data_IF_206150137365
#
_entry.id   IF_206150137365
#
_cell.length_a   1.000
_cell.length_b   1.000
_cell.length_c   1.000
_cell.angle_alpha   90.00
_cell.angle_beta   90.00
_cell.angle_gamma   90.00
#
_symmetry.space_group_name_H-M   'P 1'
#
loop_
_entity.id
_entity.type
_entity.pdbx_description
1 polymer ?
#
# COMPACT_ATOMS: atom_id res chain seq x y z
N UNK A 1 -13.60 17.66 -12.57
CA UNK A 1 -12.26 17.00 -12.59
C UNK A 1 -11.19 17.04 -11.30
N UNK A 2 -10.54 18.93 -11.59
CA UNK A 2 -9.59 18.55 -10.74
C UNK A 2 -10.26 18.23 -9.08
N UNK A 3 -11.36 18.32 -9.04
CA UNK A 3 -11.29 17.99 -7.22
C UNK A 3 -11.70 16.65 -7.39
N UNK A 4 -12.20 15.44 -8.07
CA UNK A 4 -12.20 14.26 -7.86
C UNK A 4 -10.55 13.88 -7.91
N UNK A 5 -9.89 14.05 -9.17
CA UNK A 5 -8.75 14.03 -9.29
C UNK A 5 -6.95 13.90 -8.06
N UNK A 6 -7.85 15.05 -7.10
CA UNK A 6 -7.08 15.72 -5.68
C UNK A 6 -7.59 14.80 -5.02
N UNK A 7 -8.80 14.02 -4.85
CA UNK A 7 -9.39 13.60 -3.38
C UNK A 7 -8.89 12.06 -4.43
N UNK A 8 -8.89 11.75 -5.14
CA UNK A 8 -8.30 10.20 -5.52
C UNK A 8 -6.70 9.91 -5.10
N UNK A 9 -5.69 11.46 -5.39
CA UNK A 9 -4.45 11.45 -5.09
C UNK A 9 -4.07 11.94 -3.70
N UNK A 10 -5.32 12.00 -3.27
CA UNK A 10 -5.20 12.09 -1.58
C UNK A 10 -5.44 10.32 -1.21
N UNK A 11 -5.93 9.64 -1.23
CA UNK A 11 -6.72 8.70 -0.82
C UNK A 11 -5.07 7.69 -1.73
N UNK A 12 -4.61 7.27 -3.15
CA UNK A 12 -3.49 6.73 -2.96
C UNK A 12 -2.40 7.15 -2.11
N UNK A 13 -2.08 8.72 -1.70
CA UNK A 13 -1.07 8.65 -0.67
C UNK A 13 -1.62 8.48 0.55
N UNK A 14 -2.47 8.38 0.97
CA UNK A 14 -2.79 7.86 2.53
C UNK A 14 -2.43 6.69 2.33
N UNK A 15 -2.94 5.69 1.09
CA UNK A 15 -2.37 4.03 1.76
C UNK A 15 -1.09 3.73 1.73
N UNK A 16 -0.47 4.56 0.85
CA UNK A 16 0.64 4.28 0.38
C UNK A 16 1.62 4.68 1.74
N UNK A 17 1.18 5.48 2.49
CA UNK A 17 2.10 6.00 3.77
C UNK A 17 1.38 4.70 4.91
N UNK A 18 0.09 4.04 4.50
CA UNK A 18 0.02 3.18 5.31
C UNK A 18 0.26 1.65 5.44
N UNK A 19 0.86 1.80 3.89
CA UNK A 19 2.12 0.78 3.65
C UNK A 19 3.29 0.97 4.20
N UNK A 20 3.74 2.09 4.23
CA UNK A 20 4.99 2.21 4.75
C UNK A 20 4.94 2.13 5.96
N UNK A 21 3.99 2.58 7.00
CA UNK A 21 3.57 2.43 8.21
C UNK A 21 3.65 0.53 8.54
N UNK A 22 3.12 -0.56 7.62
CA UNK A 22 2.90 -1.51 7.93
C UNK A 22 4.80 -2.01 7.75
N UNK A 23 5.68 -1.53 7.40
CA UNK A 23 7.20 -1.94 7.01
C UNK A 23 7.35 -1.72 8.05
N UNK A 24 7.47 -0.47 8.81
CA UNK A 24 7.81 0.24 9.95
C UNK A 24 7.38 -0.37 11.51
N UNK A 25 6.50 -1.09 11.23
CA UNK A 25 6.01 -1.70 12.19
C UNK A 25 6.08 -3.63 12.60
N UNK A 26 6.74 -4.00 10.84
CA UNK A 26 7.09 -5.02 11.35
C UNK A 26 8.71 -4.96 11.58
N UNK A 27 9.56 -4.07 11.20
CA UNK A 27 10.70 -3.66 11.41
C UNK A 27 10.90 -3.32 13.43
N UNK A 28 10.22 -2.73 13.54
CA UNK A 28 10.39 -2.21 15.05
C UNK A 28 9.80 -3.57 16.31
N UNK A 29 9.43 -4.68 15.74
CA UNK A 29 9.21 -5.94 16.26
C UNK A 29 8.24 -5.37 17.46
N UNK A 30 7.19 -4.33 16.97
CA UNK A 30 5.87 -4.26 17.83
C UNK A 30 5.17 -5.47 17.81
N UNK A 31 4.42 -5.65 18.59
CA UNK A 31 3.48 -6.62 19.43
C UNK A 31 2.10 -7.07 18.23
N UNK A 32 2.24 -8.13 17.64
CA UNK A 32 1.56 -8.32 16.12
C UNK A 32 -0.42 -8.31 16.88
N UNK A 33 -0.07 -8.22 18.40
CA UNK A 33 -1.73 -8.25 19.23
C UNK A 33 -1.90 -6.44 19.42
N UNK A 34 -1.11 -5.74 19.21
CA UNK A 34 -0.68 -4.57 19.42
C UNK A 34 -2.41 -3.83 18.68
N UNK A 35 -3.57 -3.05 19.09
CA UNK A 35 -4.31 -2.62 18.30
C UNK A 35 -3.81 -1.86 16.97
N UNK A 36 -2.99 -0.81 17.09
CA UNK A 36 -2.75 -0.18 15.91
C UNK A 36 -2.09 -1.36 14.89
N UNK A 37 -1.28 -2.10 14.83
CA UNK A 37 -0.77 -2.82 14.01
C UNK A 37 -1.81 -4.00 13.48
N UNK A 38 -2.63 -4.27 14.23
CA UNK A 38 -4.18 -4.83 13.85
C UNK A 38 -4.79 -4.67 12.62
N UNK A 39 -4.75 -3.01 12.95
CA UNK A 39 -5.55 -1.98 11.89
C UNK A 39 -5.05 -1.94 10.83
N UNK A 40 -3.71 -1.41 11.08
CA UNK A 40 -2.94 -1.58 9.93
C UNK A 40 -2.89 -2.59 9.27
N UNK A 41 -2.68 -4.09 9.44
CA UNK A 41 -2.61 -5.00 8.81
C UNK A 41 -3.69 -5.34 8.51
N UNK A 42 -5.15 -5.22 8.98
CA UNK A 42 -6.38 -5.29 8.11
C UNK A 42 -6.72 -4.34 6.93
N UNK A 43 -5.90 -3.18 7.32
CA UNK A 43 -6.46 -2.07 5.86
C UNK A 43 -5.52 -2.52 4.29
N UNK A 44 -4.39 -3.12 5.02
CA UNK A 44 -3.18 -3.42 3.49
C UNK A 44 -3.26 -5.11 3.20
N UNK A 45 -3.52 -5.36 3.63
CA UNK A 45 -3.75 -7.11 3.21
C UNK A 45 -4.72 -7.25 2.44
N UNK A 46 -5.75 -6.76 2.01
CA UNK A 46 -6.04 -6.67 0.86
C UNK A 46 -5.40 -7.02 -0.42
N UNK A 47 -4.58 -5.82 -0.49
CA UNK A 47 -3.80 -5.52 -1.50
C UNK A 47 -2.44 -6.46 -1.59
N UNK A 48 -1.73 -6.29 -0.28
CA UNK A 48 -0.43 -7.19 -0.07
C UNK A 48 -0.40 -8.74 0.11
N UNK A 49 -1.72 -8.93 0.45
CA UNK A 49 -2.36 -10.78 0.33
C UNK A 49 -2.13 -11.58 -1.02
N UNK A 50 -2.73 -10.84 -2.52
CA UNK A 50 -3.03 -11.14 -3.40
C UNK A 50 -1.39 -10.78 -4.20
N UNK A 51 -0.41 -10.10 -3.82
CA UNK A 51 0.89 -9.65 -4.29
C UNK A 51 2.21 -10.56 -3.36
N UNK A 52 1.62 -10.97 -2.07
CA UNK A 52 2.25 -11.99 -1.64
C UNK A 52 2.47 -13.51 -2.49
N UNK A 53 0.68 -13.60 -2.88
CA UNK A 53 0.82 -14.98 -3.29
C UNK A 53 1.45 -14.96 -4.95
N UNK A 54 1.41 -14.09 -5.28
CA UNK A 54 1.86 -13.93 -6.78
C UNK A 54 3.15 -14.18 -6.92
N UNK A 55 4.63 -13.60 -5.89
CA UNK A 55 5.76 -13.24 -5.52
C UNK A 55 6.40 -15.10 -5.25
N UNK A 56 7.32 -15.33 -5.90
CA UNK A 56 7.99 -16.50 -4.96
C UNK A 56 8.75 -16.49 -4.29
N UNK A 57 8.73 -16.99 -3.02
CA UNK A 57 9.07 -16.86 -2.04
C UNK A 57 11.10 -17.16 -2.01
N UNK A 58 11.53 -16.05 -1.63
CA UNK A 58 12.83 -16.19 -1.75
C UNK A 58 13.41 -15.44 -0.36
N UNK A 59 13.74 -16.16 0.53
CA UNK A 59 14.08 -16.08 1.75
C UNK A 59 12.57 -15.24 2.66
N UNK A 60 13.61 -15.28 3.68
CA UNK A 60 13.03 -14.90 5.49
C UNK A 60 11.76 -13.15 4.67
N UNK A 61 12.95 -12.17 3.79
CA UNK A 61 12.25 -10.91 3.69
C UNK A 61 10.99 -10.90 2.84
N UNK A 62 10.14 -9.92 3.19
CA UNK A 62 8.57 -9.94 2.84
C UNK A 62 8.80 -8.75 1.35
N UNK A 63 9.12 -8.68 0.35
CA UNK A 63 8.83 -8.01 -0.95
C UNK A 63 7.74 -7.51 -0.95
N UNK A 64 6.43 -7.49 -0.28
CA UNK A 64 5.32 -7.44 -1.01
C UNK A 64 5.12 -5.82 -0.60
N UNK A 65 5.22 -5.10 0.28
CA UNK A 65 5.14 -3.92 0.29
C UNK A 65 5.75 -3.03 -0.41
N UNK A 66 7.29 -3.28 -1.26
CA UNK A 66 7.55 -2.81 -1.66
C UNK A 66 7.17 -2.66 -3.21
N UNK A 67 6.40 -3.87 -3.70
CA UNK A 67 5.69 -4.16 -4.50
C UNK A 67 4.63 -3.66 -4.95
N UNK A 68 3.96 -3.23 -3.55
CA UNK A 68 2.35 -2.75 -3.33
C UNK A 68 2.73 -1.13 -3.54
N UNK A 69 3.69 -0.74 -3.29
CA UNK A 69 3.98 0.75 -3.23
C UNK A 69 4.32 1.11 -4.65
N UNK A 70 5.58 0.35 -5.55
CA UNK A 70 5.56 0.56 -6.80
C UNK A 70 3.85 0.15 -8.05
N UNK A 71 3.17 -0.57 -7.80
CA UNK A 71 2.30 -0.67 -8.26
C UNK A 71 1.33 0.39 -7.70
N UNK A 72 1.22 0.80 -6.55
CA UNK A 72 0.52 1.92 -6.11
C UNK A 72 0.76 3.20 -7.04
N UNK A 73 1.90 3.54 -7.18
CA UNK A 73 2.01 4.94 -7.88
C UNK A 73 2.37 4.96 -9.32
N UNK A 74 2.45 3.42 -9.62
CA UNK A 74 2.32 3.74 -11.33
C UNK A 74 0.68 3.74 -11.22
N UNK A 75 -0.18 3.20 -10.58
CA UNK A 75 -1.08 2.98 -10.94
C UNK A 75 -2.17 4.71 -10.52
N UNK A 76 -1.80 5.22 -9.62
CA UNK A 76 -1.99 7.15 -9.26
C UNK A 76 -1.86 7.83 -10.81
N UNK A 77 -0.42 7.37 -11.10
CA UNK A 77 -0.30 8.57 -12.21
C UNK A 77 -0.78 7.78 -13.37
N UNK A 78 -1.32 6.29 -13.53
CA UNK A 78 -2.50 6.47 -14.65
C UNK A 78 -4.08 7.27 -14.49
N UNK A 79 -3.96 6.88 -13.52
CA UNK A 79 -5.68 7.73 -12.76
C UNK A 79 -5.59 8.98 -13.06
N UNK A 80 -4.73 9.10 -12.42
CA UNK A 80 -4.80 10.95 -12.61
C UNK A 80 -4.23 11.42 -14.07
N UNK A 81 -4.01 10.85 -14.89
CA UNK A 81 -3.76 10.98 -16.15
C UNK A 81 -5.09 11.01 -16.89
N UNK A 82 -5.53 9.79 -17.18
CA UNK A 82 -7.03 9.55 -17.35
C UNK A 82 -8.04 10.61 -16.75
N UNK A 83 -8.02 11.23 -15.47
CA UNK A 83 -9.21 11.86 -14.95
C UNK A 83 -8.96 13.35 -15.45
N UNK A 84 -7.40 13.74 -15.32
CA UNK A 84 -7.20 14.96 -16.21
C UNK A 84 -7.44 15.00 -17.10
N UNK A 85 -7.23 14.39 -18.49
CA UNK A 85 -7.94 14.05 -19.75
C UNK A 85 -9.65 14.18 -19.49
N UNK A 86 -10.21 14.22 -19.24
CA UNK A 86 -11.95 14.01 -18.99
C UNK A 86 -12.34 14.46 -18.12
#
# INVERSE_FOLDING_TARGET
MRAVASLVDLLFTLYIFLIIGSVFLTWTRISPYHPVAQWVRRLTEPLLAPIRRAMPQTGPFDWSPTIAIFLLIILRQVVATLLLRF
#
